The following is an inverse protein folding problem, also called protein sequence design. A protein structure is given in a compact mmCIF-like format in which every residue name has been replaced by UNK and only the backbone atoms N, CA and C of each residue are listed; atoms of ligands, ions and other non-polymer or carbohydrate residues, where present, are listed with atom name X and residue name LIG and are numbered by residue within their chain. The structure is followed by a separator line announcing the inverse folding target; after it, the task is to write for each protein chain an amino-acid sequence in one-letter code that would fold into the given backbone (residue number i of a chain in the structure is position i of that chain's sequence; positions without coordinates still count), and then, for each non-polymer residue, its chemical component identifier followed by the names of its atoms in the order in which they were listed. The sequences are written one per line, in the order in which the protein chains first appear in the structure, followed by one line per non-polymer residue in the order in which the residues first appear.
data_IF_453548569040
#
_entry.id   IF_453548569040
#
_cell.length_a   1.000
_cell.length_b   1.000
_cell.length_c   1.000
_cell.angle_alpha   90.00
_cell.angle_beta   90.00
_cell.angle_gamma   90.00
#
_symmetry.space_group_name_H-M   'P 1'
#
loop_
_entity.id
_entity.type
_entity.pdbx_description
1 polymer ?
#
# COMPACT_ATOMS: atom_id res chain seq x y z
N UNK A 1 40.20 -8.84 13.73
CA UNK A 1 39.47 -7.44 13.15
C UNK A 1 38.87 -7.51 11.84
N UNK A 2 37.96 -7.56 11.57
CA UNK A 2 37.41 -7.65 10.23
C UNK A 2 35.99 -7.80 10.62
N UNK A 3 35.32 -6.96 10.09
CA UNK A 3 33.90 -5.82 10.17
C UNK A 3 33.72 -6.64 9.14
N UNK A 4 32.58 -7.68 9.48
CA UNK A 4 31.86 -8.10 8.47
C UNK A 4 30.24 -7.93 8.79
N UNK A 5 29.72 -6.65 7.91
CA UNK A 5 28.91 -6.39 8.48
C UNK A 5 28.27 -6.05 6.71
N UNK A 6 26.46 -6.30 6.19
CA UNK A 6 26.03 -5.89 5.40
C UNK A 6 26.58 -4.53 4.78
N UNK A 7 26.57 -4.18 3.15
CA UNK A 7 26.97 -2.83 2.83
C UNK A 7 25.55 -2.14 3.53
N UNK A 8 25.92 -1.22 4.24
CA UNK A 8 24.96 -0.18 4.62
C UNK A 8 24.18 0.78 3.04
N UNK A 9 23.13 0.48 2.62
CA UNK A 9 21.83 1.18 1.67
C UNK A 9 20.67 0.40 1.77
N UNK A 10 19.74 0.06 2.68
CA UNK A 10 18.68 -0.05 1.64
C UNK A 10 18.07 0.83 1.34
N UNK A 11 17.60 0.48 -0.18
CA UNK A 11 16.86 1.57 -1.08
C UNK A 11 15.74 2.16 -0.42
N UNK A 12 16.19 3.83 0.06
CA UNK A 12 14.77 4.64 0.20
C UNK A 12 14.29 4.70 -0.99
N UNK A 13 12.84 4.77 -0.75
CA UNK A 13 11.85 5.00 -1.19
C UNK A 13 11.72 6.53 -2.02
N UNK A 14 12.40 7.55 -1.81
CA UNK A 14 12.40 9.02 -2.45
C UNK A 14 12.58 8.91 -3.90
N UNK A 15 13.52 7.46 -4.24
CA UNK A 15 14.19 7.49 -5.74
C UNK A 15 12.90 6.87 -6.20
N UNK A 16 12.93 5.62 -6.58
CA UNK A 16 11.71 4.91 -7.17
C UNK A 16 10.55 6.15 -7.48
N UNK A 17 10.27 6.74 -6.74
CA UNK A 17 9.07 7.53 -6.69
C UNK A 17 9.40 8.59 -8.28
N UNK A 18 10.44 8.72 -8.38
CA UNK A 18 10.29 10.06 -9.29
C UNK A 18 10.34 9.18 -10.86
N UNK A 19 10.93 8.31 -10.80
CA UNK A 19 10.95 7.20 -12.04
C UNK A 19 9.43 6.32 -12.20
N UNK A 20 8.78 6.45 -11.71
CA UNK A 20 7.20 6.02 -12.04
C UNK A 20 6.02 7.05 -12.19
N UNK A 21 7.07 8.47 -12.05
CA UNK A 21 5.94 9.68 -11.93
C UNK A 21 5.99 9.95 -13.53
N UNK A 22 6.12 9.95 -14.27
CA UNK A 22 5.99 10.23 -15.81
C UNK A 22 5.19 9.20 -16.06
N UNK A 23 5.08 7.98 -15.85
CA UNK A 23 4.06 6.76 -16.57
C UNK A 23 2.78 6.55 -16.11
N UNK A 24 2.32 7.39 -14.94
CA UNK A 24 1.09 7.61 -14.97
C UNK A 24 0.31 6.38 -13.33
N UNK A 25 1.53 5.48 -12.99
CA UNK A 25 1.20 4.80 -11.72
C UNK A 25 0.34 5.17 -10.71
N UNK A 26 -0.80 4.44 -10.46
CA UNK A 26 -1.66 4.88 -9.41
C UNK A 26 -1.45 3.41 -8.37
N UNK A 27 -2.84 3.73 -7.63
CA UNK A 27 -3.21 2.28 -6.79
C UNK A 27 -3.45 1.32 -7.55
N UNK A 28 -4.59 1.72 -8.80
CA UNK A 28 -4.81 0.41 -9.43
C UNK A 28 -4.05 -0.40 -10.12
N UNK A 29 -3.11 0.72 -10.43
CA UNK A 29 -1.82 -0.22 -10.63
C UNK A 29 -0.66 -0.77 -10.09
N UNK A 30 -0.49 -0.38 -8.65
CA UNK A 30 0.31 -0.87 -7.76
C UNK A 30 -0.98 -2.24 -7.04
N UNK A 31 -2.21 -2.39 -6.92
CA UNK A 31 -3.03 -3.28 -6.59
C UNK A 31 -3.24 -4.88 -7.50
N UNK A 32 -3.31 -3.85 -8.59
CA UNK A 32 -3.03 -5.14 -9.95
C UNK A 32 -1.96 -5.65 -10.25
N UNK A 33 -0.57 -4.78 -9.83
CA UNK A 33 0.64 -5.86 -9.79
C UNK A 33 0.62 -6.56 -8.65
N UNK A 34 0.56 -6.38 -7.26
CA UNK A 34 0.39 -7.25 -6.27
C UNK A 34 -0.53 -8.45 -6.58
N UNK A 35 -1.49 -8.51 -7.31
CA UNK A 35 -2.87 -9.47 -7.50
C UNK A 35 -1.53 -10.71 -8.39
N UNK A 36 -1.01 -9.99 -9.54
CA UNK A 36 0.27 -10.71 -10.45
C UNK A 36 1.29 -11.23 -9.77
N UNK A 37 1.91 -10.85 -8.56
CA UNK A 37 2.22 -10.91 -7.81
C UNK A 37 2.37 -12.42 -7.24
N UNK A 38 0.80 -12.49 -6.62
CA UNK A 38 0.02 -13.40 -5.33
C UNK A 38 0.08 -14.71 -6.38
N UNK A 39 -0.35 -14.37 -7.51
CA UNK A 39 -1.01 -15.30 -9.19
C UNK A 39 0.56 -16.16 -8.75
N UNK A 40 1.63 -15.35 -9.81
CA UNK A 40 3.06 -16.05 -9.47
C UNK A 40 3.29 -16.80 -8.27
N UNK A 41 3.45 -16.60 -7.33
CA UNK A 41 3.61 -17.35 -5.98
C UNK A 41 2.89 -18.38 -6.15
N UNK A 42 1.40 -17.92 -5.92
CA UNK A 42 0.42 -19.79 -5.94
C UNK A 42 0.80 -20.23 -7.43
N UNK A 43 0.81 -20.35 -8.16
CA UNK A 43 1.57 -21.14 -9.30
C UNK A 43 2.54 -21.58 -9.28
N UNK A 44 3.57 -21.28 -8.53
CA UNK A 44 4.59 -21.35 -8.05
C UNK A 44 4.72 -22.28 -7.21
N UNK A 45 3.45 -22.47 -6.85
CA UNK A 45 3.12 -23.98 -5.49
C UNK A 45 3.63 -22.98 -3.68
N UNK A 46 4.05 -21.58 -4.04
CA UNK A 46 4.43 -21.10 -2.55
C UNK A 46 2.62 -21.29 -1.80
N UNK A 47 3.29 -21.66 -0.43
CA UNK A 47 2.26 -21.85 0.83
C UNK A 47 1.73 -20.49 0.96
N UNK A 48 0.27 -20.64 1.74
CA UNK A 48 -0.10 -19.12 2.36
C UNK A 48 0.71 -18.05 3.18
N UNK A 49 1.34 -18.93 3.60
CA UNK A 49 2.45 -18.09 4.75
C UNK A 49 3.52 -17.45 3.54
N UNK A 50 4.10 -17.82 3.18
CA UNK A 50 5.27 -17.81 1.82
C UNK A 50 4.50 -16.19 1.18
N UNK A 51 3.44 -16.57 0.61
CA UNK A 51 2.30 -15.88 0.23
C UNK A 51 2.70 -14.06 0.73
N UNK A 52 1.65 -14.42 2.05
CA UNK A 52 1.82 -13.30 3.22
C UNK A 52 2.73 -12.61 3.76
N UNK A 53 3.75 -13.17 3.68
CA UNK A 53 4.93 -12.39 3.74
C UNK A 53 5.59 -12.01 2.80
N UNK A 54 5.65 -12.30 1.63
CA UNK A 54 5.82 -11.31 0.23
C UNK A 54 5.49 -10.19 0.19
N UNK A 55 3.41 -10.90 0.31
CA UNK A 55 2.70 -9.42 0.01
C UNK A 55 2.85 -7.95 0.98
N UNK A 56 3.53 -8.53 2.49
CA UNK A 56 3.85 -7.83 3.62
C UNK A 56 5.17 -6.87 3.39
N UNK A 57 6.10 -7.39 2.85
CA UNK A 57 7.02 -7.37 2.26
C UNK A 57 7.12 -6.44 1.33
N UNK A 58 6.29 -6.08 0.27
CA UNK A 58 6.48 -5.73 -1.14
C UNK A 58 5.78 -4.23 -0.53
N UNK A 59 4.02 -4.64 -0.23
CA UNK A 59 3.27 -3.47 -0.13
C UNK A 59 3.79 -2.29 0.69
N UNK A 60 4.96 -1.68 1.20
CA UNK A 60 5.84 -0.22 2.12
C UNK A 60 6.30 0.19 0.98
N UNK A 61 6.68 -0.57 0.22
CA UNK A 61 7.42 -0.03 -1.31
C UNK A 61 6.64 1.08 -1.98
N UNK A 62 4.55 0.58 -2.13
CA UNK A 62 3.84 1.68 -2.51
C UNK A 62 4.11 2.90 -2.53
N UNK A 63 4.73 3.82 -1.10
CA UNK A 63 4.76 4.92 -0.95
C UNK A 63 6.19 5.57 -2.22
N UNK A 64 7.25 4.62 -2.23
CA UNK A 64 7.91 4.83 -3.30
C UNK A 64 7.95 4.75 -4.39
N UNK A 65 6.74 3.70 -5.56
CA UNK A 65 6.82 3.35 -6.30
C UNK A 65 5.96 4.27 -7.20
N UNK A 66 4.92 4.82 -6.47
CA UNK A 66 3.86 5.76 -6.44
C UNK A 66 4.28 7.89 -6.84
N UNK A 67 5.09 7.81 -6.03
CA UNK A 67 5.84 8.93 -6.31
C UNK A 67 5.19 10.21 -5.36
N UNK A 68 4.48 9.22 -4.06
CA UNK A 68 4.07 9.88 -3.31
C UNK A 68 5.23 10.51 -2.33
N UNK A 69 5.20 12.02 -2.46
CA UNK A 69 5.83 12.48 -1.40
C UNK A 69 4.75 12.54 -0.21
N UNK A 70 5.70 12.98 0.89
CA UNK A 70 4.70 12.85 2.29
C UNK A 70 3.68 14.56 1.89
N UNK A 71 2.85 14.27 0.72
CA UNK A 71 1.97 15.11 0.83
C UNK A 71 1.46 15.56 2.43
N UNK A 72 1.89 16.49 2.84
CA UNK A 72 1.65 17.17 3.96
C UNK A 72 -0.11 16.99 3.84
N UNK A 73 -0.40 16.13 5.19
CA UNK A 73 -1.72 16.47 4.31
C UNK A 73 -2.70 17.75 4.58
N UNK A 74 -2.46 18.65 5.55
CA UNK A 74 -2.27 20.16 5.40
C UNK A 74 -2.14 20.50 3.92
N UNK A 75 -1.55 19.85 2.90
CA UNK A 75 -1.80 20.56 1.27
C UNK A 75 -2.67 19.73 0.44
N UNK A 76 -3.25 18.94 0.88
CA UNK A 76 -3.71 18.20 0.19
C UNK A 76 -5.22 18.60 0.75
N UNK A 77 -5.50 18.90 1.85
CA UNK A 77 -6.52 19.12 2.49
C UNK A 77 -6.88 20.92 2.67
N UNK A 78 -5.86 21.67 1.84
CA UNK A 78 -6.15 22.77 1.33
C UNK A 78 -5.16 22.91 -0.12
N UNK A 79 -6.18 23.00 -0.83
CA UNK A 79 -5.24 23.39 -2.47
C UNK A 79 -6.00 24.63 -2.86
N UNK A 80 -4.71 25.81 -3.03
CA UNK A 80 -4.61 27.11 -3.45
C UNK A 80 -5.08 28.19 -2.30
N UNK A 81 -5.67 27.45 -1.12
CA UNK A 81 -6.06 28.16 -0.05
C UNK A 81 -7.50 27.67 0.26
N UNK A 82 -8.13 27.05 -0.84
CA UNK A 82 -9.45 26.51 0.02
C UNK A 82 -9.71 24.90 0.05
N UNK A 83 -10.16 24.89 1.49
CA UNK A 83 -9.78 23.65 2.23
C UNK A 83 -11.14 22.19 1.40
N UNK A 84 -10.21 21.62 1.53
CA UNK A 84 -11.02 20.38 0.75
C UNK A 84 -12.66 19.97 1.02
N UNK A 85 -13.12 20.46 2.28
CA UNK A 85 -14.72 20.47 2.54
C UNK A 85 -15.35 21.29 2.12
N UNK A 86 -14.91 22.36 1.32
CA UNK A 86 -15.44 23.29 1.07
C UNK A 86 -15.30 22.96 -0.68
N UNK A 87 -14.13 22.58 -1.08
CA UNK A 87 -13.91 22.05 -2.53
C UNK A 87 -15.28 21.07 -3.11
N UNK A 88 -15.32 20.11 -1.98
CA UNK A 88 -16.52 19.06 -1.89
C UNK A 88 -18.01 19.31 -1.95
N UNK A 89 -18.19 21.16 -1.82
CA UNK A 89 -19.55 21.95 -1.68
C UNK A 89 -19.88 21.99 -0.23
N UNK A 90 -19.02 22.18 0.43
CA UNK A 90 -19.03 22.78 1.57
C UNK A 90 -19.64 21.12 2.92
N UNK A 91 -19.87 21.58 3.97
CA UNK A 91 -20.19 20.45 5.26
C UNK A 91 -21.58 19.99 5.27
N UNK A 92 -22.29 20.61 4.30
CA UNK A 92 -23.99 19.44 4.13
C UNK A 92 -23.50 18.20 3.69
N UNK A 93 -22.79 18.76 2.21
CA UNK A 93 -22.12 17.50 1.75
C UNK A 93 -21.54 16.91 2.08
N UNK A 94 -20.33 17.12 2.95
CA UNK A 94 -19.62 15.96 3.94
C UNK A 94 -20.54 15.33 4.57
N UNK A 95 -21.77 15.72 5.34
CA UNK A 95 -22.54 15.45 6.03
C UNK A 95 -22.91 14.24 5.64
N UNK A 96 -23.69 14.83 4.31
CA UNK A 96 -24.94 13.68 3.32
C UNK A 96 -23.83 12.19 2.95
N UNK A 97 -21.95 12.77 2.63
CA UNK A 97 -21.32 11.75 2.42
C UNK A 97 -20.92 10.59 3.33
N UNK A 98 -21.01 11.17 4.50
CA UNK A 98 -20.71 10.81 5.39
C UNK A 98 -21.97 9.28 6.23
N UNK A 99 -22.96 10.15 5.95
CA UNK A 99 -24.38 9.36 6.14
C UNK A 99 -24.73 8.21 5.13
N UNK A 100 -24.67 8.80 3.32
CA UNK A 100 -24.36 7.40 2.38
C UNK A 100 -23.61 6.54 2.76
N UNK A 101 -22.44 6.77 2.66
CA UNK A 101 -21.18 5.96 2.94
C UNK A 101 -21.49 5.04 4.21
N UNK A 102 -21.77 5.35 5.26
CA UNK A 102 -22.09 4.08 6.45
C UNK A 102 -23.46 3.35 6.16
N UNK A 103 -23.90 3.91 5.61
CA UNK A 103 -25.31 3.33 5.32
C UNK A 103 -25.06 1.97 4.13
N UNK A 104 -24.24 2.64 2.65
CA UNK A 104 -23.52 1.68 2.14
C UNK A 104 -22.79 0.51 2.83
N UNK A 105 -21.82 0.85 3.25
CA UNK A 105 -20.85 0.10 4.31
C UNK A 105 -21.73 -0.97 5.37
N UNK A 106 -23.12 -0.93 5.64
CA UNK A 106 -24.15 -1.25 6.06
C UNK A 106 -24.48 -2.34 4.85
N UNK A 107 -24.68 -2.09 3.68
CA UNK A 107 -25.27 -2.99 2.85
C UNK A 107 -24.26 -4.14 1.90
N UNK A 108 -22.82 -3.79 2.29
CA UNK A 108 -21.77 -4.66 1.01
C UNK A 108 -21.28 -5.47 1.93
N UNK A 109 -21.95 -6.64 1.63
CA UNK A 109 -21.51 -7.97 1.86
C UNK A 109 -20.13 -8.08 2.76
N UNK A 110 -19.07 -7.60 1.83
CA UNK A 110 -17.89 -7.30 2.17
C UNK A 110 -17.34 -7.21 3.40
N UNK A 111 -17.90 -6.19 4.18
CA UNK A 111 -17.78 -5.13 5.56
C UNK A 111 -18.55 -5.05 6.32
N UNK A 112 -20.31 -5.40 5.81
CA UNK A 112 -21.20 -5.29 6.51
C UNK A 112 -21.05 -5.78 8.22
N UNK A 113 -20.39 -7.07 8.73
CA UNK A 113 -20.17 -7.47 9.58
C UNK A 113 -19.51 -5.99 10.63
N UNK A 114 -18.47 -5.08 10.02
CA UNK A 114 -18.11 -4.15 10.97
C UNK A 114 -18.99 -3.15 11.17
N UNK A 115 -19.85 -2.85 9.95
CA UNK A 115 -20.98 -1.94 10.59
C UNK A 115 -22.59 -2.20 10.88
N UNK A 116 -22.57 -3.56 11.22
CA UNK A 116 -23.74 -4.07 12.00
C UNK A 116 -23.68 -3.55 13.52
N UNK A 117 -24.08 -2.18 13.65
CA UNK A 117 -24.47 -1.68 15.17
C UNK A 117 -25.61 -1.33 15.40
N UNK A 118 -25.94 -1.33 16.72
CA UNK A 118 -27.22 -1.26 17.27
C UNK A 118 -27.38 0.04 17.03
N UNK A 119 -28.42 1.43 16.93
CA UNK A 119 -28.72 2.22 16.45
C UNK A 119 -27.96 3.35 17.30
N UNK A 120 -28.19 3.42 18.39
CA UNK A 120 -27.07 4.18 19.59
C UNK A 120 -25.85 4.17 18.86
N UNK A 121 -24.65 3.28 18.36
CA UNK A 121 -23.63 3.20 18.56
C UNK A 121 -23.34 3.20 17.26
N UNK A 122 -24.21 2.81 15.79
CA UNK A 122 -24.06 3.21 14.65
C UNK A 122 -24.24 5.30 14.58
N UNK A 123 -25.35 5.70 15.19
CA UNK A 123 -24.73 7.41 15.24
C UNK A 123 -23.72 7.67 15.54
N UNK A 124 -23.13 7.33 16.98
CA UNK A 124 -21.83 7.51 17.28
C UNK A 124 -20.81 7.28 16.41
N UNK A 125 -20.64 6.36 15.68
CA UNK A 125 -20.07 5.92 14.44
C UNK A 125 -19.70 6.75 13.36
N UNK A 126 -21.16 7.21 12.82
CA UNK A 126 -21.44 8.34 12.17
C UNK A 126 -20.62 9.85 12.59
N UNK A 127 -21.10 10.32 13.83
CA UNK A 127 -20.39 11.59 14.04
C UNK A 127 -18.94 11.15 14.00
N UNK A 128 -18.08 10.26 14.99
CA UNK A 128 -16.87 9.96 14.80
C UNK A 128 -16.37 10.07 13.35
N UNK A 129 -16.90 9.35 12.55
CA UNK A 129 -16.62 9.75 11.09
C UNK A 129 -16.64 10.60 10.38
N UNK A 130 -17.44 11.67 10.63
CA UNK A 130 -17.63 13.02 10.33
C UNK A 130 -16.72 13.82 10.79
N UNK A 131 -16.65 13.79 12.20
CA UNK A 131 -15.43 14.47 12.77
C UNK A 131 -13.90 13.69 12.60
N UNK A 132 -13.78 13.00 11.81
CA UNK A 132 -12.39 12.36 11.52
C UNK A 132 -12.62 12.83 9.65
N UNK A 133 -13.48 12.95 8.93
CA UNK A 133 -13.23 13.54 7.93
C UNK A 133 -13.14 15.20 7.36
N UNK A 134 -14.01 15.49 8.29
CA UNK A 134 -13.73 16.99 8.51
C UNK A 134 -12.54 17.29 8.85
N UNK A 135 -11.79 16.56 9.97
CA UNK A 135 -10.42 17.05 10.56
C UNK A 135 -9.57 16.90 9.34
N UNK A 136 -9.80 15.78 8.21
CA UNK A 136 -9.00 15.46 7.68
C UNK A 136 -8.88 16.27 6.36
N UNK A 137 -10.06 16.85 5.92
CA UNK A 137 -10.05 17.72 4.53
C UNK A 137 -10.46 18.88 4.97
N UNK A 138 -9.63 19.52 6.30
CA UNK A 138 -9.51 21.16 6.63
C UNK A 138 -10.75 21.23 7.23
N UNK A 139 -11.71 20.87 7.35
CA UNK A 139 -12.74 21.88 8.51
C UNK A 139 -12.74 22.01 9.26
N UNK A 140 -13.62 22.72 10.56
CA UNK A 140 -13.63 23.12 11.43
C UNK A 140 -13.40 22.23 12.84
N UNK A 141 -14.03 21.22 12.33
CA UNK A 141 -14.44 19.96 13.40
C UNK A 141 -13.02 19.24 13.15
N UNK A 142 -12.32 18.63 14.49
CA UNK A 142 -11.18 17.85 14.60
C UNK A 142 -11.67 16.71 15.44
N UNK A 143 -11.10 15.28 14.82
CA UNK A 143 -10.79 14.03 15.40
C UNK A 143 -9.72 14.19 16.17
N UNK A 144 -9.40 13.93 16.99
CA UNK A 144 -8.48 13.00 17.65
C UNK A 144 -7.55 11.99 17.68
N UNK A 145 -6.46 12.04 16.50
CA UNK A 145 -6.15 10.43 16.07
C UNK A 145 -5.67 9.62 16.90
N UNK A 146 -5.43 9.79 17.99
CA UNK A 146 -4.35 9.36 19.11
C UNK A 146 -5.83 8.17 19.15
N UNK A 147 -7.22 8.26 18.97
CA UNK A 147 -8.23 7.58 19.10
C UNK A 147 -8.29 6.32 18.00
N UNK A 148 -8.24 6.45 16.77
CA UNK A 148 -8.37 6.11 15.71
C UNK A 148 -7.78 4.49 15.62
N UNK A 149 -6.85 4.45 16.10
CA UNK A 149 -5.51 2.81 16.12
C UNK A 149 -6.50 2.13 17.14
N UNK A 150 -6.62 2.74 18.66
CA UNK A 150 -7.21 1.63 19.82
C UNK A 150 -8.40 1.53 19.36
N UNK A 151 -8.92 2.16 18.55
CA UNK A 151 -10.83 1.91 18.42
C UNK A 151 -10.88 0.94 17.18
N UNK A 152 -9.48 0.69 16.57
CA UNK A 152 -9.90 -0.34 15.32
C UNK A 152 -9.00 -1.86 15.88
N UNK A 153 -7.85 -1.69 16.75
CA UNK A 153 -7.03 -2.54 17.01
C UNK A 153 -7.72 -4.16 17.33
N UNK A 154 -9.26 -3.96 17.37
CA UNK A 154 -9.39 -5.44 17.78
C UNK A 154 -10.35 -5.87 16.86
N UNK A 155 -10.96 -5.27 15.74
CA UNK A 155 -11.44 -5.87 15.00
C UNK A 155 -10.64 -6.61 13.67
N UNK A 156 -9.65 -6.76 13.45
CA UNK A 156 -8.92 -7.66 12.40
C UNK A 156 -9.33 -7.26 11.23
N UNK A 157 -9.60 -5.69 10.88
CA UNK A 157 -9.54 -4.83 9.35
C UNK A 157 -8.27 -5.31 8.83
N UNK A 158 -8.78 -5.59 7.37
CA UNK A 158 -7.58 -6.04 6.66
C UNK A 158 -7.24 -5.08 5.46
N UNK A 159 -6.35 -5.18 4.76
CA UNK A 159 -6.59 -4.17 3.32
C UNK A 159 -7.65 -4.33 2.35
N UNK A 160 -8.02 -5.22 2.23
CA UNK A 160 -8.97 -5.52 1.41
C UNK A 160 -10.49 -4.71 1.94
N UNK A 161 -11.14 -4.86 3.17
CA UNK A 161 -11.85 -4.36 3.77
C UNK A 161 -12.05 -3.04 3.68
N UNK A 162 -10.04 -2.27 3.98
CA UNK A 162 -10.35 -0.80 4.00
C UNK A 162 -10.45 -0.36 2.43
N UNK A 163 -10.11 -0.82 1.68
CA UNK A 163 -10.18 -0.75 0.26
C UNK A 163 -11.93 -1.07 0.09
N UNK A 164 -12.32 -1.37 0.43
CA UNK A 164 -14.09 -1.89 0.16
C UNK A 164 -14.47 -0.50 0.59
N UNK A 165 -14.11 -0.14 1.92
CA UNK A 165 -14.70 1.25 2.14
C UNK A 165 -14.43 2.93 0.83
N UNK A 166 -12.64 2.78 0.89
CA UNK A 166 -12.41 3.52 -0.35
C UNK A 166 -13.09 3.48 -1.19
N UNK A 167 -13.33 2.23 -1.69
CA UNK A 167 -14.33 2.60 -3.23
C UNK A 167 -15.77 2.46 -2.86
N UNK A 168 -16.34 2.31 -1.74
CA UNK A 168 -17.50 2.84 -1.66
C UNK A 168 -17.62 4.50 -1.07
N UNK A 169 -16.69 4.82 -1.04
CA UNK A 169 -16.68 6.43 -0.48
C UNK A 169 -17.01 6.77 -2.14
N UNK A 170 -15.62 6.55 -3.43
CA UNK A 170 -15.86 7.40 -4.29
C UNK A 170 -17.02 6.78 -4.71
N UNK A 171 -17.80 6.07 -4.80
CA UNK A 171 -19.02 5.67 -5.43
C UNK A 171 -20.40 6.59 -5.13
N UNK A 172 -20.41 6.94 -3.54
CA UNK A 172 -21.26 7.94 -2.96
C UNK A 172 -20.71 9.00 -3.48
N UNK A 173 -19.55 9.82 -3.23
CA UNK A 173 -19.11 11.15 -3.66
C UNK A 173 -19.40 10.93 -5.19
N UNK A 174 -19.10 10.09 -6.30
CA UNK A 174 -19.65 10.46 -7.65
C UNK A 174 -20.90 10.39 -7.93
N UNK A 175 -21.53 9.13 -7.40
CA UNK A 175 -23.39 9.21 -7.16
C UNK A 175 -23.83 10.66 -6.95
N UNK A 176 -23.19 11.51 -5.78
CA UNK A 176 -23.86 13.09 -5.60
C UNK A 176 -23.12 14.24 -6.27
N UNK A 177 -22.22 13.29 -7.52
CA UNK A 177 -22.00 14.40 -8.53
C UNK A 177 -21.01 15.48 -8.09
N UNK A 178 -19.89 15.26 -7.00
CA UNK A 178 -19.14 16.02 -6.19
C UNK A 178 -18.36 16.58 -7.46
N UNK A 179 -17.15 17.26 -6.90
CA UNK A 179 -16.03 17.37 -8.31
C UNK A 179 -15.04 16.74 -7.56
N UNK A 180 -14.68 15.93 -9.47
CA UNK A 180 -13.44 15.22 -9.45
C UNK A 180 -12.52 14.72 -8.84
N UNK A 181 -11.66 16.39 -9.15
CA UNK A 181 -10.41 16.46 -8.56
C UNK A 181 -10.87 16.25 -6.95
N UNK A 182 -11.67 16.60 -6.64
CA UNK A 182 -11.90 16.84 -4.79
C UNK A 182 -11.79 15.55 -4.50
N UNK A 183 -12.53 14.50 -4.97
CA UNK A 183 -12.66 13.25 -4.91
C UNK A 183 -11.63 12.63 -5.00
N UNK A 184 -10.69 12.63 -5.79
CA UNK A 184 -9.15 11.94 -5.88
C UNK A 184 -8.31 12.91 -4.91
N UNK A 185 -8.25 13.52 -4.15
CA UNK A 185 -7.58 14.40 -3.18
C UNK A 185 -8.21 13.39 -1.91
N UNK A 186 -9.67 13.41 -1.74
CA UNK A 186 -10.71 13.17 -0.69
C UNK A 186 -10.20 11.73 -0.36
N UNK A 187 -10.25 10.63 -1.50
CA UNK A 187 -9.56 9.29 -1.28
C UNK A 187 -8.10 9.02 -1.13
N UNK A 188 -7.37 10.16 -1.75
CA UNK A 188 -6.00 10.06 -1.19
C UNK A 188 -5.67 10.29 0.38
N UNK A 189 -6.41 11.21 1.07
CA UNK A 189 -5.99 11.64 2.27
C UNK A 189 -6.87 10.82 3.03
N UNK A 190 -8.14 9.96 2.93
CA UNK A 190 -8.74 8.74 3.65
C UNK A 190 -7.30 7.93 3.59
N UNK A 191 -6.89 7.62 2.44
CA UNK A 191 -5.80 6.59 2.16
C UNK A 191 -4.71 6.95 3.64
N UNK A 192 -4.79 7.89 4.50
CA UNK A 192 -3.37 8.13 4.85
C UNK A 192 -3.65 7.51 6.34
N UNK A 193 -4.74 7.49 6.72
CA UNK A 193 -5.16 6.69 7.95
C UNK A 193 -5.32 5.05 7.29
N UNK A 194 -5.34 4.59 6.54
CA UNK A 194 -5.37 3.17 6.75
C UNK A 194 -4.06 2.20 7.87
N UNK A 195 -2.58 2.69 8.10
CA UNK A 195 -2.12 2.23 9.22
C UNK A 195 -2.97 1.81 10.50
N UNK A 196 -3.11 2.76 11.06
CA UNK A 196 -4.22 3.06 12.10
C UNK A 196 -5.20 2.28 11.88
N UNK A 197 -6.19 2.23 10.86
CA UNK A 197 -7.35 1.12 11.31
C UNK A 197 -6.67 -0.43 10.87
N UNK A 198 -5.70 -0.76 10.09
CA UNK A 198 -4.91 -1.83 10.02
C UNK A 198 -4.50 -2.44 10.95
N UNK A 199 -4.26 -1.65 11.85
CA UNK A 199 -2.68 -2.23 12.74
C UNK A 199 -3.26 -4.11 13.56
N UNK A 200 -4.50 -3.57 13.79
CA UNK A 200 -5.22 -4.94 14.34
C UNK A 200 -4.74 -6.44 14.09
N UNK A 201 -4.91 -6.21 12.68
CA UNK A 201 -4.24 -7.88 11.55
C UNK A 201 -3.00 -8.08 11.69
N UNK A 202 -2.35 -7.07 11.41
CA UNK A 202 -0.73 -6.96 11.31
C UNK A 202 -0.35 -7.34 12.22
N UNK A 203 -0.29 -6.80 13.77
CA UNK A 203 0.61 -7.40 14.96
C UNK A 203 -0.27 -8.87 15.25
N UNK A 204 -1.61 -9.27 15.31
CA UNK A 204 -1.54 -10.81 15.75
C UNK A 204 -0.92 -11.60 14.32
N UNK A 205 -1.20 -11.32 12.90
CA UNK A 205 -0.13 -11.70 11.86
C UNK A 205 0.97 -11.61 12.31
N UNK A 206 1.54 -10.85 12.80
CA UNK A 206 3.22 -10.70 13.11
C UNK A 206 3.03 -11.73 14.01
N UNK A 207 2.46 -11.60 15.17
CA UNK A 207 2.60 -12.59 16.47
C UNK A 207 2.43 -13.64 16.03
N UNK A 208 1.84 -14.36 15.40
CA UNK A 208 1.87 -15.76 14.83
C UNK A 208 2.76 -16.03 13.85
N UNK A 209 3.29 -14.97 12.94
CA UNK A 209 4.54 -14.96 12.11
C UNK A 209 5.74 -15.19 12.97
N UNK A 210 5.76 -14.28 14.50
CA UNK A 210 7.09 -14.65 15.49
C UNK A 210 7.22 -15.71 16.08
N UNK A 211 5.78 -16.74 16.15
CA UNK A 211 5.94 -18.37 16.64
C UNK A 211 6.27 -19.16 15.61
N UNK A 212 6.73 -18.39 14.10
CA UNK A 212 7.09 -19.25 13.07
C UNK A 212 8.36 -18.60 12.93
N UNK A 213 8.98 -17.56 13.25
CA UNK A 213 10.12 -16.48 13.01
C UNK A 213 11.23 -17.62 14.13
N UNK A 214 11.56 -18.63 14.46
CA UNK A 214 12.38 -19.17 15.21
C UNK A 214 13.49 -19.05 14.20
N UNK A 215 13.64 -18.93 12.69
CA UNK A 215 14.31 -18.81 11.70
C UNK A 215 14.76 -17.49 11.06
N UNK A 216 15.84 -17.54 10.65
CA UNK A 216 16.22 -16.33 10.20
C UNK A 216 16.03 -15.93 8.52
N UNK A 217 16.76 -15.03 8.06
CA UNK A 217 16.81 -14.50 6.30
C UNK A 217 17.30 -15.73 5.72
N UNK A 218 17.77 -16.65 5.95
CA UNK A 218 18.43 -17.87 5.11
C UNK A 218 16.93 -19.12 4.72
N UNK A 219 15.86 -18.89 5.73
CA UNK A 219 14.24 -19.69 5.95
C UNK A 219 13.87 -19.07 5.01
N UNK A 220 13.74 -17.86 4.09
CA UNK A 220 12.85 -17.18 2.83
C UNK A 220 13.29 -17.79 2.00
N UNK A 221 15.08 -18.17 1.60
CA UNK A 221 15.68 -18.33 0.79
C UNK A 221 15.33 -19.93 0.38
N UNK A 222 14.90 -20.47 1.73
CA UNK A 222 14.79 -22.14 1.51
C UNK A 222 13.58 -22.36 1.24
N UNK A 223 12.38 -21.36 2.21
CA UNK A 223 10.85 -21.61 1.99
C UNK A 223 10.67 -21.29 0.16
N UNK A 224 11.39 -20.37 -0.17
CA UNK A 224 11.25 -20.10 -1.82
C UNK A 224 11.54 -21.25 -2.73
N UNK A 225 12.25 -22.32 -2.58
CA UNK A 225 12.88 -23.22 -2.89
C UNK A 225 14.17 -23.13 -3.66
N UNK A 226 14.93 -22.53 -3.20
CA UNK A 226 16.44 -21.97 -3.06
C UNK A 226 16.37 -21.07 -4.74
N UNK A 227 17.97 -21.36 -5.60
CA UNK A 227 18.32 -20.29 -6.17
C UNK A 227 16.70 -20.72 -7.66
N UNK A 228 16.72 -21.89 -7.92
CA UNK A 228 15.26 -22.14 -9.04
C UNK A 228 14.43 -21.83 -8.34
N UNK A 229 13.97 -21.72 -7.10
CA UNK A 229 12.47 -20.83 -6.65
C UNK A 229 12.50 -19.38 -6.76
N UNK A 230 13.42 -18.86 -6.50
CA UNK A 230 13.74 -17.00 -6.86
C UNK A 230 13.37 -17.07 -8.22
N UNK A 231 14.22 -17.91 -9.31
CA UNK A 231 14.37 -17.58 -10.45
C UNK A 231 12.95 -17.79 -11.02
N UNK A 232 12.37 -19.22 -10.91
CA UNK A 232 11.08 -19.35 -11.46
C UNK A 232 9.96 -18.21 -10.71
N UNK A 233 10.16 -17.79 -9.43
CA UNK A 233 9.03 -16.50 -8.96
C UNK A 233 9.36 -15.49 -10.00
N UNK A 234 10.57 -15.19 -10.28
CA UNK A 234 10.82 -13.73 -11.26
C UNK A 234 10.12 -13.80 -12.23
N UNK A 235 9.99 -15.54 -13.26
CA UNK A 235 9.89 -15.79 -14.78
C UNK A 235 8.36 -15.78 -14.60
N UNK A 236 7.62 -16.78 -13.45
CA UNK A 236 6.06 -16.51 -13.71
C UNK A 236 5.59 -15.12 -13.52
N UNK A 237 6.12 -14.30 -12.69
CA UNK A 237 5.58 -13.00 -12.16
C UNK A 237 5.36 -12.42 -13.46
N UNK A 238 6.28 -11.68 -14.53
CA UNK A 238 6.55 -12.03 -15.79
C UNK A 238 5.37 -12.45 -16.82
N UNK A 239 5.47 -13.36 -16.37
CA UNK A 239 4.54 -14.43 -17.45
C UNK A 239 3.02 -13.90 -17.16
N UNK A 240 3.10 -13.57 -15.95
CA UNK A 240 1.72 -13.20 -15.19
C UNK A 240 0.68 -11.86 -15.55
N UNK A 241 2.17 -11.08 -15.61
CA UNK A 241 2.52 -8.98 -15.67
C UNK A 241 2.20 -9.05 -17.10
N UNK A 242 2.72 -9.65 -17.66
CA UNK A 242 2.42 -9.25 -19.61
C UNK A 242 1.39 -9.79 -19.89
N UNK A 243 0.24 -10.77 -19.29
CA UNK A 243 -0.99 -11.04 -19.67
C UNK A 243 -1.73 -10.27 -19.02
N UNK A 244 -1.81 -9.06 -18.07
CA UNK A 244 -2.55 -8.63 -17.47
C UNK A 244 -2.66 -6.72 -18.02
N UNK A 245 -3.74 -6.74 -18.80
CA UNK A 245 -3.75 -5.60 -19.71
C UNK A 245 -4.20 -4.09 -18.50
N UNK A 246 -4.11 -4.21 -17.31
CA UNK A 246 -4.35 -3.02 -16.34
C UNK A 246 -2.59 -2.85 -16.07
N UNK A 247 -1.51 -3.31 -15.93
CA UNK A 247 -0.01 -3.13 -15.99
C UNK A 247 0.89 -3.15 -16.36
N UNK A 248 0.68 -4.47 -17.57
CA UNK A 248 1.43 -5.17 -19.07
C UNK A 248 2.23 -3.44 -19.78
N UNK A 249 1.49 -2.42 -19.89
CA UNK A 249 1.51 -0.87 -20.41
C UNK A 249 2.83 -0.78 -19.88
N UNK A 250 3.01 -1.23 -18.19
CA UNK A 250 4.59 -0.37 -17.91
C UNK A 250 5.92 -1.32 -18.24
N UNK A 251 5.23 -2.15 -18.82
CA UNK A 251 6.41 -3.60 -19.00
C UNK A 251 6.64 -3.84 -20.18
N UNK A 252 8.08 -3.18 -20.84
CA UNK A 252 8.46 -3.31 -22.39
C UNK A 252 8.85 -4.33 -22.18
N UNK A 253 9.07 -5.27 -23.12
CA UNK A 253 9.28 -6.69 -23.35
C UNK A 253 10.88 -6.85 -23.25
N UNK A 254 11.59 -6.04 -23.79
CA UNK A 254 13.06 -6.02 -24.45
C UNK A 254 13.71 -5.83 -22.90
N UNK A 255 13.39 -4.77 -22.30
CA UNK A 255 13.79 -3.98 -20.82
C UNK A 255 13.60 -4.95 -19.56
N UNK A 256 12.73 -5.83 -19.84
CA UNK A 256 11.94 -7.11 -18.94
C UNK A 256 12.99 -7.42 -18.88
N UNK A 257 13.04 -8.32 -20.62
CA UNK A 257 13.83 -9.60 -20.55
C UNK A 257 15.60 -8.93 -19.92
N UNK A 258 16.22 -8.12 -20.22
CA UNK A 258 17.03 -7.76 -19.83
C UNK A 258 17.37 -7.08 -18.44
N UNK A 259 16.37 -6.84 -17.72
CA UNK A 259 16.61 -7.32 -16.41
C UNK A 259 16.44 -8.16 -15.25
N UNK A 260 15.41 -8.94 -15.84
CA UNK A 260 15.13 -10.08 -15.08
C UNK A 260 15.93 -11.09 -14.65
N UNK A 261 17.74 -11.46 -15.14
CA UNK A 261 18.29 -12.04 -14.55
C UNK A 261 19.18 -11.07 -13.56
N UNK A 262 19.51 -9.63 -13.70
CA UNK A 262 19.73 -8.60 -12.70
C UNK A 262 18.66 -8.99 -11.24
N UNK A 263 17.42 -9.04 -11.90
CA UNK A 263 16.34 -9.02 -10.68
C UNK A 263 16.62 -10.48 -10.03
N UNK A 264 16.60 -11.87 -9.98
CA UNK A 264 17.00 -12.78 -9.41
C UNK A 264 18.02 -12.59 -9.00
N UNK A 265 19.54 -12.68 -9.26
CA UNK A 265 20.65 -12.02 -8.18
C UNK A 265 20.25 -11.29 -7.19
N UNK A 266 19.50 -9.88 -7.26
CA UNK A 266 18.86 -9.30 -6.50
C UNK A 266 18.17 -9.82 -5.32
N UNK A 267 17.68 -10.40 -5.80
CA UNK A 267 16.12 -11.02 -4.95
C UNK A 267 16.98 -12.58 -4.29
N UNK A 268 17.96 -13.30 -5.02
CA UNK A 268 18.57 -14.34 -4.33
C UNK A 268 19.31 -13.52 -3.34
N UNK A 269 20.10 -12.73 -3.58
CA UNK A 269 20.95 -12.37 -2.41
C UNK A 269 20.01 -11.62 -1.10
N UNK A 270 18.75 -10.81 -1.31
CA UNK A 270 18.13 -9.86 -0.37
C UNK A 270 17.57 -11.23 0.59
N UNK A 271 17.12 -12.54 -0.21
CA UNK A 271 16.36 -13.55 0.66
C UNK A 271 17.25 -14.09 1.06
N UNK A 272 18.43 -13.76 1.27
CA UNK A 272 19.56 -14.92 2.07
C UNK A 272 20.07 -15.64 1.45
N UNK A 273 20.26 -15.74 -0.50
CA UNK A 273 21.15 -16.88 -0.89
C UNK A 273 22.79 -17.21 -0.71
N UNK A 274 23.10 -17.90 -1.10
CA UNK A 274 24.61 -17.97 -0.95
C UNK A 274 25.40 -17.27 -2.40
N UNK A 275 24.54 -16.43 -3.13
CA UNK A 275 25.07 -15.68 -4.21
C UNK A 275 25.03 -14.64 -4.16
N UNK A 276 25.75 -13.66 -3.52
CA UNK A 276 26.15 -12.63 -3.80
C UNK A 276 25.52 -11.57 -5.32
N UNK A 277 24.83 -10.37 -5.29
CA UNK A 277 24.53 -9.69 -6.39
C UNK A 277 25.79 -8.96 -6.57
N UNK A 278 26.18 -9.83 -8.05
CA UNK A 278 27.42 -9.08 -8.70
C UNK A 278 27.46 -8.12 -9.99
N UNK A 279 25.38 -7.73 -10.09
CA UNK A 279 25.43 -6.55 -11.41
C UNK A 279 26.17 -5.07 -11.09
N UNK A 280 25.78 -4.40 -11.87
CA UNK A 280 26.17 -2.93 -11.27
C UNK A 280 25.60 -2.26 -9.82
N UNK A 281 26.23 -1.85 -9.40
CA UNK A 281 25.74 -1.44 -8.17
C UNK A 281 24.41 -0.21 -8.39
N UNK A 282 23.27 -0.45 -7.57
CA UNK A 282 21.86 -0.14 -7.72
C UNK A 282 22.15 1.56 -8.11
N UNK A 283 22.97 1.74 -7.02
CA UNK A 283 23.14 3.56 -7.31
C UNK A 283 23.83 3.72 -8.81
N UNK A 284 24.58 3.14 -9.28
CA UNK A 284 25.01 3.38 -11.14
C UNK A 284 24.29 2.47 -11.82
N UNK A 285 23.32 1.97 -11.86
CA UNK A 285 22.30 1.34 -12.56
C UNK A 285 21.45 3.01 -12.33
N UNK A 286 21.08 3.42 -11.06
CA UNK A 286 20.23 4.66 -10.73
C UNK A 286 21.22 5.99 -10.63
N UNK A 287 22.51 6.00 -11.34
CA UNK A 287 22.74 7.67 -11.42
C UNK A 287 22.53 8.60 -12.53
N UNK A 288 21.58 8.56 -12.65
CA UNK A 288 20.94 9.75 -13.97
C UNK A 288 20.16 9.96 -12.45
N UNK A 289 19.67 9.70 -11.21
CA UNK A 289 18.52 10.31 -10.52
C UNK A 289 19.09 10.42 -9.04
N UNK A 290 20.71 11.31 -9.23
CA UNK A 290 21.34 12.25 -8.27
C UNK A 290 20.98 11.86 -6.75
N UNK A 291 21.08 10.78 -6.11
CA UNK A 291 21.12 10.40 -5.00
C UNK A 291 22.23 10.24 -4.10
N UNK A 292 21.99 11.02 -3.00
CA UNK A 292 22.54 11.98 -1.48
C UNK A 292 22.13 11.06 -0.26
N UNK A 293 23.21 10.84 0.63
CA UNK A 293 23.32 10.58 1.67
C UNK A 293 22.18 10.74 3.06
N UNK A 294 21.31 12.10 2.80
CA UNK A 294 20.75 13.10 3.89
C UNK A 294 19.74 12.13 5.09
N UNK A 295 19.14 11.02 5.13
CA UNK A 295 18.14 11.05 6.34
C UNK A 295 18.04 9.07 6.30
N UNK A 296 19.05 8.58 6.94
CA UNK A 296 19.34 7.59 7.56
C UNK A 296 19.84 7.37 8.77
N UNK A 297 19.22 8.12 10.17
CA UNK A 297 19.53 7.96 11.29
C UNK A 297 17.90 7.11 11.81
#
# INVERSE_FOLDING_TARGET
ALAWGPPKSALAGREIANIHREVGLNDYHFDAFLADLQKALMGGGADEQLIDEVMVTVEPLRQGVLGRKDNDATQLAHKEGVALVERLGGDLNLESVVESLYERCQEDTRIKYFFDKGKAKARQVRIKMYQLLSGLFGGPVQYDMANLKPAHYSMNIRDYHFDTVLQLAQEVMGSMSLNGDAIDDALQIMNMVRPDITTGCSVRTEMARRQGQVHGHDFLFSSFGGAEGVEGFVHRSFEVIVLDRRVNMFFDSEKVKAMKPSLVDYLTMVLGGPAGYAGRPLEDIHAFLSINDFFFD
#
